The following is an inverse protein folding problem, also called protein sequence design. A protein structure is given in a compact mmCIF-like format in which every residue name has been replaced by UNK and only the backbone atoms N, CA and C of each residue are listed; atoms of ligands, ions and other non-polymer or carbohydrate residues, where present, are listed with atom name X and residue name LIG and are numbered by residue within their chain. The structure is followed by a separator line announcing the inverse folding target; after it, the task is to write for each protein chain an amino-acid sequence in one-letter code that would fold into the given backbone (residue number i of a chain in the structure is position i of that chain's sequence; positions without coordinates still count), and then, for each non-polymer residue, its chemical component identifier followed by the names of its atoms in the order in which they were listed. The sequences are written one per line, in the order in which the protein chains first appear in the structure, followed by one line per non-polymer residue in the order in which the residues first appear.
data_IF_142289173683
#
_entry.id   IF_142289173683
#
_cell.length_a   1.000
_cell.length_b   1.000
_cell.length_c   1.000
_cell.angle_alpha   90.00
_cell.angle_beta   90.00
_cell.angle_gamma   90.00
#
_symmetry.space_group_name_H-M   'P 1'
#
loop_
_entity.id
_entity.type
_entity.pdbx_description
1 polymer ?
#
# COMPACT_ATOMS: atom_id res chain seq x y z
N UNK A 1 3.13 -5.71 -0.06
CA UNK A 1 3.51 -4.50 0.36
C UNK A 1 2.62 -4.19 0.91
N UNK A 2 2.49 -4.36 2.15
CA UNK A 2 1.45 -3.46 3.04
C UNK A 2 1.96 -2.02 4.05
N UNK A 3 1.07 -1.91 4.53
CA UNK A 3 1.47 -0.95 6.15
C UNK A 3 0.44 0.29 5.79
N UNK A 4 0.53 1.44 7.05
CA UNK A 4 -0.57 2.00 7.17
C UNK A 4 0.24 3.99 6.30
N UNK A 5 -0.70 4.30 5.92
CA UNK A 5 -0.24 6.05 5.15
C UNK A 5 1.20 6.65 6.20
N UNK A 6 2.16 7.17 5.50
CA UNK A 6 2.77 7.58 5.95
C UNK A 6 4.09 6.50 6.33
N UNK A 7 3.86 5.38 6.16
CA UNK A 7 5.39 3.74 6.09
C UNK A 7 6.05 4.13 5.49
N UNK A 8 6.07 4.87 4.21
CA UNK A 8 7.29 5.05 3.17
C UNK A 8 7.06 3.33 2.18
N UNK A 9 5.72 2.74 2.58
CA UNK A 9 5.64 1.53 1.53
C UNK A 9 5.72 1.81 0.64
N UNK A 10 5.01 2.69 -0.65
CA UNK A 10 5.25 3.33 -1.97
C UNK A 10 6.40 3.58 -2.27
N UNK A 11 6.96 3.89 -1.34
CA UNK A 11 8.50 4.64 -1.80
C UNK A 11 9.09 3.13 -1.95
N UNK A 12 8.87 2.07 -0.74
CA UNK A 12 10.27 1.28 -0.69
C UNK A 12 9.82 -0.31 -1.38
N UNK A 13 8.36 0.20 -1.94
CA UNK A 13 7.78 -0.76 -3.46
C UNK A 13 7.88 -0.83 -4.71
N UNK A 14 8.32 0.82 -4.88
CA UNK A 14 8.62 0.85 -5.88
C UNK A 14 10.28 0.38 -5.87
N UNK A 15 11.18 1.05 -5.03
CA UNK A 15 12.66 0.62 -4.74
C UNK A 15 12.57 -1.09 -5.13
N UNK A 16 12.16 -1.96 -4.65
CA UNK A 16 12.10 -3.50 -4.66
C UNK A 16 11.57 -3.89 -6.27
N UNK A 17 10.42 -3.29 -6.70
CA UNK A 17 9.78 -3.78 -7.91
C UNK A 17 11.68 -3.29 -9.39
N UNK A 18 11.95 -2.02 -8.96
CA UNK A 18 13.13 -1.54 -9.65
C UNK A 18 14.29 -2.71 -9.48
N UNK A 19 14.87 -2.89 -8.17
CA UNK A 19 16.00 -3.75 -7.75
C UNK A 19 15.44 -4.97 -8.82
N UNK A 20 14.36 -5.81 -8.27
CA UNK A 20 14.45 -6.93 -8.83
C UNK A 20 13.38 -7.39 -10.34
N UNK A 21 13.59 -6.12 -11.14
CA UNK A 21 13.22 -6.12 -12.16
C UNK A 21 11.13 -6.40 -12.44
N UNK A 22 10.65 -6.16 -11.91
CA UNK A 22 9.42 -6.75 -11.42
C UNK A 22 8.51 -5.36 -11.59
N UNK A 23 7.02 -5.47 -11.93
CA UNK A 23 6.53 -4.66 -12.05
C UNK A 23 5.67 -4.31 -10.77
N UNK A 24 5.59 -2.52 -10.79
CA UNK A 24 4.89 -1.72 -9.59
C UNK A 24 3.25 -2.18 -9.85
N UNK A 25 2.81 -2.32 -9.17
CA UNK A 25 1.09 -2.03 -9.06
C UNK A 25 0.88 -1.38 -7.70
N UNK A 26 -0.25 -0.69 -7.73
CA UNK A 26 -0.62 0.13 -6.69
C UNK A 26 -1.90 0.46 -6.92
N UNK A 27 -3.05 0.33 -5.85
CA UNK A 27 -4.02 1.20 -5.88
C UNK A 27 -4.22 2.48 -7.04
N UNK A 28 -3.39 3.50 -6.73
CA UNK A 28 -3.48 4.26 -7.66
C UNK A 28 -2.92 4.43 -8.91
N UNK A 29 -2.07 3.19 -9.66
CA UNK A 29 -1.96 2.86 -10.19
C UNK A 29 -3.31 2.30 -11.35
N UNK A 30 -3.96 1.66 -10.51
CA UNK A 30 -5.18 1.18 -11.27
C UNK A 30 -6.20 1.74 -11.44
N UNK A 31 -6.27 2.74 -10.80
CA UNK A 31 -6.60 3.78 -10.77
C UNK A 31 -7.12 4.80 -11.43
N UNK A 32 -5.39 4.99 -12.41
CA UNK A 32 -5.26 6.14 -13.42
C UNK A 32 -5.50 4.77 -14.55
N UNK A 33 -4.87 3.55 -14.60
CA UNK A 33 -5.63 2.49 -15.68
C UNK A 33 -6.92 2.65 -15.62
N UNK A 34 -8.06 2.56 -14.90
CA UNK A 34 -9.42 2.84 -15.32
C UNK A 34 -9.91 3.67 -15.55
N UNK A 35 -9.25 5.29 -15.12
CA UNK A 35 -9.49 6.48 -15.61
C UNK A 35 -9.08 6.48 -17.03
N UNK A 36 -8.05 6.10 -17.88
CA UNK A 36 -7.55 5.82 -19.11
C UNK A 36 -8.64 4.47 -19.87
N UNK A 37 -8.51 3.89 -19.43
CA UNK A 37 -9.53 2.79 -20.15
C UNK A 37 -11.30 3.58 -20.60
N UNK A 38 -11.76 4.08 -19.56
CA UNK A 38 -13.28 4.89 -19.45
C UNK A 38 -13.06 6.54 -20.46
N UNK A 39 -11.39 6.82 -20.95
CA UNK A 39 -11.53 8.18 -21.36
C UNK A 39 -11.58 9.51 -20.27
N UNK A 40 -11.24 8.94 -19.21
CA UNK A 40 -11.61 10.09 -17.90
C UNK A 40 -10.73 11.12 -17.50
N UNK A 41 -10.58 12.15 -17.12
CA UNK A 41 -9.77 12.89 -16.34
C UNK A 41 -9.61 11.85 -14.89
N UNK A 42 -8.53 12.23 -14.56
CA UNK A 42 -8.39 12.11 -13.08
C UNK A 42 -9.50 12.72 -12.14
N UNK A 43 -9.58 14.13 -12.50
CA UNK A 43 -10.74 14.61 -11.59
C UNK A 43 -12.02 14.07 -11.78
N UNK A 44 -12.78 13.40 -13.65
CA UNK A 44 -13.76 13.25 -13.30
C UNK A 44 -13.94 11.65 -12.71
N UNK A 45 -13.16 11.29 -13.23
CA UNK A 45 -13.06 9.73 -12.07
C UNK A 45 -13.26 9.41 -10.96
N UNK A 46 -12.28 10.50 -10.24
CA UNK A 46 -12.33 11.12 -8.68
C UNK A 46 -13.33 11.37 -7.84
N UNK A 47 -14.42 12.09 -9.15
CA UNK A 47 -15.74 12.52 -8.59
C UNK A 47 -16.80 11.30 -8.68
N UNK A 48 -16.72 10.52 -9.88
CA UNK A 48 -17.37 9.26 -9.90
C UNK A 48 -16.89 8.50 -8.81
N UNK A 49 -16.14 8.06 -8.15
CA UNK A 49 -15.65 7.37 -7.04
C UNK A 49 -16.08 7.38 -5.91
N UNK A 50 -16.45 9.12 -5.55
CA UNK A 50 -16.92 9.60 -4.39
C UNK A 50 -18.24 9.36 -4.18
N UNK A 51 -18.85 9.18 -5.40
CA UNK A 51 -20.23 9.27 -5.36
C UNK A 51 -20.81 7.13 -5.09
N UNK A 52 -19.61 6.61 -5.77
CA UNK A 52 -20.29 5.10 -5.47
C UNK A 52 -19.56 3.73 -4.99
N UNK A 53 -19.51 4.06 -3.68
CA UNK A 53 -18.71 2.99 -2.82
C UNK A 53 -17.80 1.88 -3.46
N UNK A 54 -18.89 1.16 -4.66
CA UNK A 54 -18.22 -0.47 -5.16
C UNK A 54 -16.99 0.34 -6.56
N UNK A 55 -16.82 1.24 -6.91
CA UNK A 55 -15.73 1.48 -7.26
C UNK A 55 -13.92 1.34 -6.14
N UNK A 56 -14.20 1.59 -4.66
CA UNK A 56 -13.01 0.94 -4.31
C UNK A 56 -12.99 -1.09 -4.53
N UNK A 57 -14.01 -1.65 -4.14
CA UNK A 57 -14.29 -2.96 -4.62
C UNK A 57 -13.88 -3.17 -5.82
N UNK A 58 -14.12 -2.20 -6.88
CA UNK A 58 -13.55 -2.96 -8.33
C UNK A 58 -11.80 -2.28 -8.51
N UNK A 59 -11.51 -1.41 -7.56
CA UNK A 59 -10.13 -1.20 -7.52
C UNK A 59 -8.96 -2.60 -6.84
N UNK A 60 -9.74 -2.67 -5.60
CA UNK A 60 -9.90 -4.53 -5.21
C UNK A 60 -9.26 -5.20 -5.86
N UNK A 61 -10.16 -5.55 -6.58
CA UNK A 61 -11.31 -6.88 -7.70
C UNK A 61 -9.76 -6.63 -8.55
N UNK A 62 -9.65 -5.41 -9.19
CA UNK A 62 -8.27 -5.33 -9.93
C UNK A 62 -7.10 -5.46 -9.72
N UNK A 63 -7.02 -5.42 -8.41
CA UNK A 63 -5.30 -5.56 -7.57
C UNK A 63 -5.07 -7.38 -7.33
N UNK A 64 -6.21 -8.17 -7.34
CA UNK A 64 -6.38 -9.13 -7.13
C UNK A 64 -6.23 -10.34 -8.38
N UNK A 65 -6.65 -9.36 -9.50
CA UNK A 65 -6.07 -9.98 -10.97
C UNK A 65 -5.05 -9.53 -11.55
N UNK A 66 -4.70 -8.62 -11.14
CA UNK A 66 -3.27 -7.94 -11.13
C UNK A 66 -1.73 -8.95 -10.63
N UNK A 67 -2.47 -9.29 -9.47
CA UNK A 67 -1.73 -10.07 -8.84
C UNK A 67 -1.59 -11.50 -8.81
N UNK A 68 -2.60 -12.37 -9.89
CA UNK A 68 -2.70 -13.66 -10.00
C UNK A 68 -1.92 -13.56 -11.12
N UNK A 69 -1.57 -12.85 -12.34
CA UNK A 69 -0.22 -12.42 -12.97
C UNK A 69 1.27 -12.92 -12.55
N UNK A 70 1.03 -12.43 -11.43
CA UNK A 70 2.65 -12.68 -10.56
C UNK A 70 3.51 -11.25 -11.25
N UNK A 71 4.75 -11.96 -10.70
CA UNK A 71 6.00 -10.70 -11.23
C UNK A 71 5.65 -9.39 -10.94
N UNK A 72 5.23 -9.16 -9.82
CA UNK A 72 4.74 -7.75 -9.32
C UNK A 72 5.31 -7.60 -7.83
N UNK A 73 5.37 -6.00 -7.22
CA UNK A 73 5.01 -5.70 -6.09
C UNK A 73 4.02 -5.46 -6.07
N UNK A 74 2.92 -5.81 -5.24
CA UNK A 74 1.64 -4.73 -5.23
C UNK A 74 1.96 -4.18 -3.72
N UNK A 75 1.33 -2.89 -4.01
CA UNK A 75 1.26 -1.53 -3.33
C UNK A 75 0.40 -1.07 -2.59
N UNK A 76 -0.65 -1.81 -1.54
CA UNK A 76 -1.87 -1.54 -1.36
C UNK A 76 -2.07 -2.23 0.32
N UNK A 77 -2.86 -1.12 1.04
CA UNK A 77 -3.09 -1.28 2.29
C UNK A 77 -3.59 -2.64 2.72
N UNK A 78 -4.57 -3.28 1.73
CA UNK A 78 -5.10 -4.74 1.86
C UNK A 78 -4.07 -5.84 0.83
N UNK A 79 -2.89 -5.19 0.51
CA UNK A 79 -2.21 -6.24 -0.48
C UNK A 79 -1.89 -7.78 0.08
N UNK A 80 -1.48 -7.80 1.61
CA UNK A 80 -1.67 -9.34 2.43
C UNK A 80 -2.73 -9.89 2.23
N UNK A 81 -3.65 -9.44 1.60
CA UNK A 81 -5.11 -10.22 1.63
C UNK A 81 -5.20 -10.45 0.32
N UNK A 82 -5.11 -9.49 -0.96
CA UNK A 82 -5.22 -9.70 -1.91
C UNK A 82 -4.62 -10.54 -2.87
N UNK A 83 -3.23 -10.84 -2.69
CA UNK A 83 -2.83 -11.57 -3.52
C UNK A 83 -2.25 -13.26 -2.03
N UNK A 84 -3.50 -14.01 -2.80
CA UNK A 84 -3.58 -14.71 -2.15
C UNK A 84 -2.26 -15.82 -2.24
N UNK A 85 -1.87 -15.89 -3.26
CA UNK A 85 -0.48 -16.75 -3.90
C UNK A 85 0.63 -15.90 -4.02
N UNK A 86 0.68 -14.70 -3.01
CA UNK A 86 1.70 -14.14 -2.94
C UNK A 86 3.71 -15.05 -2.29
N UNK A 87 4.52 -14.39 -3.33
CA UNK A 87 5.63 -14.97 -2.37
C UNK A 87 6.14 -14.97 -1.42
N UNK A 88 6.15 -13.71 -1.00
CA UNK A 88 6.20 -12.89 0.25
C UNK A 88 5.00 -11.97 0.78
N UNK A 89 4.81 -11.57 1.70
CA UNK A 89 3.68 -10.47 2.52
C UNK A 89 4.77 -9.67 3.48
N UNK A 90 4.96 -8.64 2.96
CA UNK A 90 5.89 -7.79 3.60
C UNK A 90 4.98 -6.39 4.10
N UNK A 91 4.99 -6.06 5.56
CA UNK A 91 4.26 -5.15 6.36
C UNK A 91 5.49 -3.79 6.93
N UNK A 92 4.78 -2.88 6.18
CA UNK A 92 5.87 -1.96 6.75
C UNK A 92 5.19 -1.03 7.66
N UNK A 93 5.64 -0.85 9.24
CA UNK A 93 5.26 -0.55 10.29
C UNK A 93 5.63 0.86 10.86
N UNK A 94 5.62 2.08 10.76
CA UNK A 94 6.10 3.06 11.62
C UNK A 94 4.99 3.60 12.64
N UNK A 95 5.59 4.14 13.70
CA UNK A 95 4.58 4.88 14.65
C UNK A 95 3.64 5.87 14.13
N UNK A 96 2.34 6.62 14.70
CA UNK A 96 1.66 7.34 14.57
C UNK A 96 2.81 8.70 13.91
N UNK A 97 3.10 8.95 15.40
CA UNK A 97 4.02 10.09 15.47
C UNK A 97 5.13 10.39 14.06
N UNK A 98 5.65 9.56 13.74
CA UNK A 98 6.40 9.52 12.60
C UNK A 98 5.52 9.27 11.19
N UNK A 99 4.69 8.75 11.41
CA UNK A 99 3.46 8.96 10.29
C UNK A 99 3.46 10.17 9.85
N UNK A 100 2.47 11.36 10.91
CA UNK A 100 2.06 12.14 10.80
C UNK A 100 3.21 13.63 10.47
N UNK A 101 4.21 13.02 11.15
CA UNK A 101 5.35 14.45 10.69
C UNK A 101 5.86 14.17 8.81
N UNK A 102 5.89 12.61 8.14
CA UNK A 102 6.05 12.41 7.07
C UNK A 102 4.83 12.63 5.98
N UNK A 103 3.95 12.96 6.58
CA UNK A 103 2.50 12.96 5.74
C UNK A 103 2.37 14.64 5.89
N UNK A 104 2.56 15.88 6.67
CA UNK A 104 2.55 16.55 7.19
C UNK A 104 3.24 17.83 5.99
N UNK A 105 4.82 16.75 5.88
CA UNK A 105 6.18 17.34 5.64
C UNK A 105 5.91 17.37 3.80
N UNK A 106 5.00 16.03 3.80
CA UNK A 106 5.18 15.97 1.66
C UNK A 106 3.71 16.46 1.16
N UNK A 107 2.79 16.72 2.81
CA UNK A 107 1.09 17.85 1.50
C UNK A 107 1.95 19.21 2.12
N UNK A 108 2.53 19.22 2.65
CA UNK A 108 3.15 20.70 3.19
C UNK A 108 1.88 21.39 4.20
N UNK A 109 1.58 20.66 5.21
CA UNK A 109 0.06 21.39 6.20
C UNK A 109 1.00 20.75 7.21
N UNK A 110 0.04 21.57 8.13
CA UNK A 110 0.23 21.24 9.96
C UNK A 110 0.65 20.07 10.33
N UNK A 111 1.00 20.00 11.11
CA UNK A 111 1.24 18.28 12.34
C UNK A 111 -0.56 17.98 12.61
N UNK A 112 -0.59 19.11 13.18
CA UNK A 112 -2.59 19.44 13.83
C UNK A 112 -3.00 18.51 12.82
N UNK A 113 -3.11 19.52 11.50
CA UNK A 113 -4.39 18.91 10.06
C UNK A 113 -3.93 17.15 9.78
N UNK A 114 -2.63 17.35 9.78
CA UNK A 114 -1.87 15.52 8.93
C UNK A 114 -2.38 14.81 10.26
N UNK A 115 -2.24 14.92 11.95
CA UNK A 115 -2.37 14.29 12.61
C UNK A 115 -4.72 13.68 12.35
N UNK A 116 -4.72 15.00 12.25
CA UNK A 116 -6.42 14.44 12.14
C UNK A 116 -7.10 14.10 11.09
N UNK A 117 -6.40 14.03 9.61
CA UNK A 117 -6.62 13.54 8.64
C UNK A 117 -5.88 11.96 8.64
N UNK A 118 -4.82 12.06 9.26
CA UNK A 118 -4.31 10.80 9.66
C UNK A 118 -5.14 9.60 9.98
N UNK A 119 -5.63 9.98 11.08
CA UNK A 119 -6.22 9.75 12.49
C UNK A 119 -7.86 9.21 11.84
N UNK A 120 -8.89 9.98 10.91
CA UNK A 120 -10.00 9.95 10.20
C UNK A 120 -10.01 9.12 9.09
N UNK A 121 -9.07 9.44 8.47
CA UNK A 121 -8.77 8.30 7.33
C UNK A 121 -8.21 6.36 7.90
N UNK A 122 -7.62 6.48 8.72
CA UNK A 122 -7.12 4.86 8.97
C UNK A 122 -8.19 4.53 9.56
N UNK A 123 -9.51 5.27 10.39
CA UNK A 123 -10.37 4.55 11.03
C UNK A 123 -11.45 4.95 9.78
N UNK A 124 -11.41 5.09 9.15
CA UNK A 124 -12.77 5.22 7.76
C UNK A 124 -12.05 3.44 6.95
N UNK A 125 -10.84 3.87 6.81
CA UNK A 125 -10.09 2.89 5.86
C UNK A 125 -10.41 1.36 6.83
N UNK A 126 -10.06 1.08 8.03
CA UNK A 126 -10.60 -0.39 9.01
C UNK A 126 -11.77 -0.49 8.58
N UNK A 127 -12.91 0.16 9.58
CA UNK A 127 -14.23 -0.16 9.17
C UNK A 127 -15.08 -0.50 8.02
N UNK A 128 -14.42 0.63 6.43
CA UNK A 128 -14.92 0.03 5.79
C UNK A 128 -14.21 -1.82 5.14
N UNK A 129 -13.02 -1.86 5.70
CA UNK A 129 -12.11 -3.41 5.33
C UNK A 129 -13.03 -3.79 6.13
N UNK A 130 -13.22 -3.90 6.97
CA UNK A 130 -14.32 -4.94 8.03
C UNK A 130 -15.75 -5.07 7.51
N UNK A 131 -16.20 -4.28 6.92
CA UNK A 131 -17.49 -4.28 6.76
C UNK A 131 -17.69 -5.02 5.34
N UNK A 132 -16.69 -4.77 3.94
CA UNK A 132 -16.96 -5.03 3.13
C UNK A 132 -16.38 -6.72 2.75
N UNK A 133 -15.08 -6.80 3.23
CA UNK A 133 -14.20 -7.84 3.22
C UNK A 133 -14.32 -8.86 5.19
N UNK A 134 -14.83 -8.33 6.20
CA UNK A 134 -14.63 -8.75 7.06
C UNK A 134 -13.55 -9.04 7.85
N UNK A 135 -12.58 -8.41 6.94
CA UNK A 135 -10.81 -7.99 7.69
C UNK A 135 -10.54 -6.73 8.46
N UNK A 136 -10.08 -7.31 9.34
CA UNK A 136 -9.42 -6.57 10.57
C UNK A 136 -7.90 -6.62 9.62
N UNK A 137 -7.55 -5.37 9.29
CA UNK A 137 -6.36 -4.61 8.97
C UNK A 137 -4.98 -4.45 10.63
N UNK A 138 -5.58 -4.91 11.27
CA UNK A 138 -4.29 -4.91 12.70
C UNK A 138 -4.09 -6.32 12.99
N UNK A 139 -4.80 -7.48 12.28
CA UNK A 139 -4.07 -8.47 12.28
C UNK A 139 -2.99 -8.69 11.40
N UNK A 140 -1.85 -8.61 12.03
CA UNK A 140 -0.30 -8.78 11.47
C UNK A 140 -0.08 -10.61 11.15
N UNK A 141 -0.49 -11.54 11.67
CA UNK A 141 -0.19 -12.88 11.30
C UNK A 141 -0.52 -13.08 10.24
N UNK A 142 -0.84 -12.58 9.15
CA UNK A 142 -0.38 -13.57 7.76
C UNK A 142 0.67 -12.64 7.21
N UNK A 143 1.60 -11.68 7.87
CA UNK A 143 2.91 -11.14 7.10
C UNK A 143 3.90 -11.87 7.34
N UNK A 144 4.75 -12.32 6.40
CA UNK A 144 6.00 -13.23 7.13
C UNK A 144 7.19 -12.41 7.33
N UNK A 145 7.27 -10.98 6.82
CA UNK A 145 8.30 -10.11 7.18
C UNK A 145 7.27 -8.45 7.52
N UNK A 146 7.40 -8.50 8.96
CA UNK A 146 7.04 -6.97 9.66
C UNK A 146 8.40 -5.89 9.48
N UNK A 147 8.88 -4.89 9.16
CA UNK A 147 9.73 -4.22 9.36
C UNK A 147 9.46 -2.58 9.89
N UNK A 148 10.01 -2.16 11.47
CA UNK A 148 9.79 -1.26 11.56
C UNK A 148 10.78 0.19 10.86
N UNK A 149 10.05 1.21 9.83
CA UNK A 149 10.61 1.89 8.82
C UNK A 149 11.08 2.77 9.47
N UNK A 150 10.80 3.36 10.79
CA UNK A 150 11.27 4.72 11.91
C UNK A 150 12.54 4.36 12.67
N UNK A 151 13.47 2.90 12.65
CA UNK A 151 14.44 2.77 12.85
C UNK A 151 15.62 3.01 12.25
N UNK A 152 15.35 2.96 10.57
CA UNK A 152 16.49 3.08 9.80
C UNK A 152 16.16 4.73 9.03
N UNK A 153 17.09 4.40 8.42
CA UNK A 153 17.49 5.65 7.14
C UNK A 153 16.45 5.23 5.71
N UNK A 154 15.83 5.59 4.70
CA UNK A 154 15.23 5.31 3.95
C UNK A 154 16.05 4.36 3.10
N UNK A 155 17.52 4.27 2.49
CA UNK A 155 18.57 3.78 2.18
C UNK A 155 18.64 2.40 2.97
N UNK A 156 18.82 2.54 4.67
CA UNK A 156 18.95 1.57 5.24
C UNK A 156 17.74 0.21 4.98
N UNK A 157 16.49 0.72 5.12
CA UNK A 157 15.16 0.34 5.02
C UNK A 157 15.28 -0.54 3.93
N UNK A 158 15.60 0.13 2.42
CA UNK A 158 15.62 -0.61 1.03
C UNK A 158 16.77 -1.37 1.32
N UNK A 159 17.95 -1.30 1.74
CA UNK A 159 18.49 -2.71 2.16
C UNK A 159 18.26 -3.78 2.70
N UNK A 160 17.57 -3.41 4.06
CA UNK A 160 17.26 -4.59 4.79
C UNK A 160 16.25 -5.43 3.89
N UNK A 161 15.08 -4.58 3.43
CA UNK A 161 14.08 -5.26 2.40
C UNK A 161 15.14 -5.99 1.23
N UNK A 162 16.04 -5.54 0.62
CA UNK A 162 16.33 -6.37 -0.67
C UNK A 162 17.09 -7.56 0.17
N UNK A 163 18.04 -7.25 0.91
CA UNK A 163 18.18 -8.30 1.52
C UNK A 163 17.61 -9.89 1.94
N UNK A 164 16.36 -9.37 2.75
CA UNK A 164 14.94 -10.27 2.89
C UNK A 164 14.73 -10.91 1.72
N UNK A 165 14.58 -9.76 0.28
CA UNK A 165 13.77 -11.31 -0.87
C UNK A 165 15.19 -11.73 -1.64
N UNK A 166 16.19 -11.37 -1.50
CA UNK A 166 17.39 -12.21 -2.05
C UNK A 166 17.72 -13.85 -1.39
N UNK A 167 17.31 -13.52 -0.25
CA UNK A 167 17.85 -14.58 1.02
C UNK A 167 16.49 -15.57 0.27
N UNK A 168 14.64 -15.09 0.56
CA UNK A 168 14.48 -15.88 0.17
C UNK A 168 14.51 -16.41 -1.32
N UNK A 169 14.77 -15.49 -2.65
CA UNK A 169 14.85 -15.93 -3.54
C UNK A 169 16.28 -17.38 -4.18
N UNK A 170 17.49 -17.51 -2.52
CA UNK A 170 18.54 -18.24 -2.86
C UNK A 170 17.70 -19.79 -2.07
N UNK A 171 16.63 -19.62 -1.20
CA UNK A 171 16.42 -20.69 -0.75
C UNK A 171 15.31 -21.35 -1.96
N UNK A 172 15.19 -20.92 -2.87
CA UNK A 172 14.17 -21.92 -4.15
C UNK A 172 14.95 -21.99 -5.24
#
# INVERSE_FOLDING_TARGET
MSGLHGSGRSTHAKRLAETFGLRYVSSGTIFRQMAEERGLSLEEMSRLTDEDPEFDKLIDERAREEARKGGMVLDATLSGWMAEDADMRIYLMTPLESRISRIAEREGMSLEDAERETQVRAESERLRFIEYYGIDITDLSIYDVILNTDLYEPDGTARILKSVVEEYCKGR
#
